data_IF_999080692916
#
_entry.id   IF_999080692916
#
_cell.length_a   1.000
_cell.length_b   1.000
_cell.length_c   1.000
_cell.angle_alpha   90.00
_cell.angle_beta   90.00
_cell.angle_gamma   90.00
#
_symmetry.space_group_name_H-M   'P 1'
#
loop_
_entity.id
_entity.type
_entity.pdbx_description
1 polymer ?
#
# COMPACT_ATOMS: atom_id res chain seq x y z
N UNK A 1 -15.58 -9.26 -79.57
CA UNK A 1 -15.00 -9.91 -79.19
C UNK A 1 -13.33 -9.91 -79.00
N UNK A 2 -12.54 -10.21 -77.87
CA UNK A 2 -13.58 -11.45 -77.31
C UNK A 2 -12.60 -10.82 -75.41
N UNK A 3 -13.16 -11.48 -74.39
CA UNK A 3 -12.58 -12.14 -73.48
C UNK A 3 -12.32 -11.84 -72.27
N UNK A 4 -12.99 -11.60 -71.33
CA UNK A 4 -12.59 -13.04 -70.16
C UNK A 4 -11.84 -12.41 -68.70
N UNK A 5 -12.28 -12.55 -67.77
CA UNK A 5 -12.32 -13.24 -66.61
C UNK A 5 -10.83 -13.11 -66.11
N UNK A 6 -10.57 -13.19 -64.61
CA UNK A 6 -10.56 -13.95 -63.55
C UNK A 6 -10.45 -13.36 -62.21
N UNK A 7 -11.13 -13.85 -61.48
CA UNK A 7 -10.64 -13.50 -60.44
C UNK A 7 -9.81 -14.41 -59.12
N UNK A 8 -9.09 -13.63 -58.32
CA UNK A 8 -7.94 -14.41 -57.97
C UNK A 8 -8.15 -14.19 -56.05
N UNK A 9 -8.59 -14.92 -55.41
CA UNK A 9 -8.44 -15.17 -53.90
C UNK A 9 -7.90 -16.19 -53.81
N UNK A 10 -7.14 -17.09 -52.77
CA UNK A 10 -6.46 -16.35 -51.39
C UNK A 10 -5.06 -15.93 -50.95
N UNK A 11 -4.53 -15.37 -50.41
CA UNK A 11 -3.31 -15.61 -49.76
C UNK A 11 -3.31 -15.60 -47.92
N UNK A 12 -3.23 -16.68 -47.62
CA UNK A 12 -3.11 -16.70 -46.22
C UNK A 12 -1.83 -16.45 -45.75
N UNK A 13 -1.61 -15.07 -45.30
CA UNK A 13 -0.24 -14.85 -44.43
C UNK A 13 -0.46 -15.92 -43.29
N UNK A 14 0.72 -16.71 -42.36
CA UNK A 14 1.07 -17.20 -41.01
C UNK A 14 1.93 -16.30 -40.73
N UNK A 15 1.60 -16.16 -39.49
CA UNK A 15 3.25 -15.59 -39.11
C UNK A 15 2.33 -15.30 -37.26
N UNK A 16 2.34 -14.74 -36.06
CA UNK A 16 2.71 -16.08 -35.46
C UNK A 16 3.27 -16.37 -33.98
N UNK A 17 2.80 -16.53 -33.36
CA UNK A 17 3.54 -17.56 -31.89
C UNK A 17 2.58 -16.02 -31.08
N UNK A 18 2.23 -16.61 -30.04
CA UNK A 18 2.27 -16.58 -28.61
C UNK A 18 1.18 -17.70 -27.70
N UNK A 19 1.69 -18.26 -26.71
CA UNK A 19 1.15 -17.73 -25.15
C UNK A 19 -0.16 -18.21 -24.88
N UNK A 20 -0.45 -20.08 -24.71
CA UNK A 20 -0.67 -20.01 -23.31
C UNK A 20 -1.84 -19.74 -22.57
N UNK A 21 -2.94 -21.04 -23.05
CA UNK A 21 -3.58 -20.92 -22.26
C UNK A 21 -3.34 -21.10 -20.60
N UNK A 22 -4.04 -20.40 -19.95
CA UNK A 22 -4.22 -20.05 -18.17
C UNK A 22 -5.28 -20.34 -17.96
N UNK A 23 -5.84 -21.03 -16.93
CA UNK A 23 -6.78 -21.46 -16.87
C UNK A 23 -7.44 -20.36 -16.05
N UNK A 24 -8.94 -19.66 -15.84
CA UNK A 24 -9.57 -19.29 -14.79
C UNK A 24 -8.71 -19.90 -13.70
N UNK A 25 -8.06 -18.27 -12.94
CA UNK A 25 -7.74 -18.93 -11.85
C UNK A 25 -9.13 -18.63 -10.46
N UNK A 26 -10.22 -19.69 -10.67
CA UNK A 26 -10.26 -19.95 -9.32
C UNK A 26 -9.17 -19.77 -8.28
N UNK A 27 -8.81 -18.88 -7.94
CA UNK A 27 -8.05 -18.78 -6.19
C UNK A 27 -8.71 -18.07 -5.53
N UNK A 28 -9.58 -19.07 -4.58
CA UNK A 28 -9.54 -19.03 -3.50
C UNK A 28 -8.05 -18.70 -2.26
N UNK A 29 -7.56 -17.16 -2.89
CA UNK A 29 -6.22 -17.06 -1.59
C UNK A 29 -6.85 -16.80 -0.59
N UNK A 30 -7.17 -17.34 0.09
CA UNK A 30 -6.57 -17.25 1.60
C UNK A 30 -5.33 -16.69 1.37
N UNK A 31 -4.92 -15.24 0.78
CA UNK A 31 -3.70 -14.76 1.32
C UNK A 31 -3.54 -14.53 3.01
N UNK A 32 -2.74 -15.70 2.91
CA UNK A 32 -2.19 -15.16 4.47
C UNK A 32 -1.44 -14.01 4.41
N UNK A 33 -1.66 -13.29 5.25
CA UNK A 33 -0.77 -11.23 5.20
C UNK A 33 0.62 -11.46 4.66
N UNK A 34 0.89 -11.30 3.79
CA UNK A 34 2.38 -11.21 3.20
C UNK A 34 3.53 -11.21 4.09
N UNK A 35 4.21 -11.85 4.46
CA UNK A 35 5.07 -11.86 5.49
C UNK A 35 6.06 -10.71 5.85
N UNK A 36 6.03 -9.29 5.07
CA UNK A 36 6.52 -8.18 5.32
C UNK A 36 5.31 -7.30 6.11
N UNK A 37 4.24 -7.94 5.76
CA UNK A 37 3.58 -6.88 5.98
C UNK A 37 3.84 -5.94 7.59
N UNK A 38 4.25 -4.87 8.36
CA UNK A 38 4.28 -4.47 9.33
C UNK A 38 3.14 -4.61 10.25
N UNK A 39 1.72 -4.51 9.64
CA UNK A 39 0.49 -4.69 10.11
C UNK A 39 -0.23 -5.23 9.50
N UNK A 40 -0.46 -6.77 9.85
CA UNK A 40 -1.71 -7.34 9.30
C UNK A 40 -2.94 -6.89 9.38
N UNK A 41 -4.00 -6.63 8.03
CA UNK A 41 -5.13 -6.39 8.06
C UNK A 41 -5.96 -7.22 8.58
N UNK A 42 -7.04 -6.97 9.53
CA UNK A 42 -7.52 -8.38 10.06
C UNK A 42 -9.22 -8.10 9.19
N UNK A 43 -9.34 -9.10 8.40
CA UNK A 43 -10.22 -8.97 7.56
C UNK A 43 -12.09 -9.92 8.51
N UNK A 44 -11.69 -10.07 9.53
CA UNK A 44 -12.36 -10.48 10.74
C UNK A 44 -12.96 -9.71 11.61
N UNK A 45 -14.73 -9.73 11.82
CA UNK A 45 -15.51 -9.27 12.51
C UNK A 45 -15.93 -7.91 13.18
N UNK A 46 -16.70 -6.74 12.17
CA UNK A 46 -17.48 -6.07 12.72
C UNK A 46 -17.29 -4.62 13.42
N UNK A 47 -16.18 -4.93 14.11
CA UNK A 47 -16.25 -3.84 15.25
C UNK A 47 -15.36 -2.26 14.94
N UNK A 48 -15.90 -1.74 15.27
CA UNK A 48 -15.12 -0.15 14.94
C UNK A 48 -14.02 -0.14 15.56
N UNK A 49 -13.46 -0.89 15.88
CA UNK A 49 -11.80 -1.06 16.76
C UNK A 49 -10.90 -1.18 15.50
N UNK A 50 -11.99 -2.83 14.81
CA UNK A 50 -11.10 -3.22 13.67
C UNK A 50 -10.92 -2.75 12.20
N UNK A 51 -11.80 -1.48 12.56
CA UNK A 51 -11.91 -0.45 10.47
C UNK A 51 -11.08 0.62 11.14
N UNK A 52 -10.88 0.96 12.24
CA UNK A 52 -9.65 2.07 12.64
C UNK A 52 -8.28 1.55 12.31
N UNK A 53 -8.27 0.33 13.13
CA UNK A 53 -6.69 -0.28 12.90
C UNK A 53 -6.48 -0.66 11.79
N UNK A 54 -7.01 -1.02 10.71
CA UNK A 54 -6.94 -1.87 9.51
C UNK A 54 -6.77 -0.37 8.90
N UNK A 55 -7.38 0.61 8.53
CA UNK A 55 -7.28 2.33 7.79
C UNK A 55 -6.14 2.83 8.60
N UNK A 56 -5.47 2.28 9.99
CA UNK A 56 -3.69 2.65 10.05
C UNK A 56 -2.69 1.81 9.49
N UNK A 57 -3.17 0.30 9.90
CA UNK A 57 -2.24 -0.57 8.76
C UNK A 57 -1.81 -0.17 7.62
N UNK A 58 -3.14 0.35 6.77
CA UNK A 58 -3.02 0.32 5.39
C UNK A 58 -1.54 1.59 5.32
N UNK A 59 -1.71 2.84 5.43
CA UNK A 59 -0.64 3.96 5.44
C UNK A 59 0.45 3.49 6.45
N UNK A 60 0.59 2.91 7.51
CA UNK A 60 1.75 2.26 8.00
C UNK A 60 2.76 0.86 7.89
N UNK A 61 1.71 -0.19 7.15
CA UNK A 61 2.56 -0.86 5.70
C UNK A 61 2.86 0.13 4.32
N UNK A 62 2.29 1.04 3.97
CA UNK A 62 2.98 1.85 2.96
C UNK A 62 4.06 3.03 3.44
N UNK A 63 4.41 3.37 5.05
CA UNK A 63 5.23 4.05 5.13
C UNK A 63 6.57 2.97 5.02
N UNK A 64 6.50 1.29 5.79
CA UNK A 64 7.26 0.88 6.43
C UNK A 64 8.02 -0.35 4.50
N UNK A 65 7.05 0.15 3.90
CA UNK A 65 7.68 -0.15 2.01
C UNK A 65 8.12 0.73 1.73
N UNK A 66 8.57 1.77 2.49
CA UNK A 66 9.18 3.24 1.51
C UNK A 66 9.87 3.76 1.98
N UNK A 67 10.69 4.89 1.76
CA UNK A 67 12.14 5.88 2.09
C UNK A 67 12.00 6.93 2.08
N UNK A 68 12.75 8.04 2.82
CA UNK A 68 12.33 9.43 2.71
C UNK A 68 11.22 9.91 2.64
N UNK A 69 10.98 11.15 1.53
CA UNK A 69 9.75 11.81 1.74
C UNK A 69 8.65 11.07 1.86
N UNK A 70 8.45 9.93 0.71
CA UNK A 70 7.14 9.34 0.62
C UNK A 70 6.57 8.60 2.08
N UNK A 71 8.15 8.02 2.71
CA UNK A 71 7.57 7.34 4.13
C UNK A 71 7.07 8.30 5.54
N UNK A 72 7.74 9.49 5.28
CA UNK A 72 7.27 10.34 6.01
C UNK A 72 6.24 11.14 5.71
N UNK A 73 5.70 11.15 4.42
CA UNK A 73 4.43 11.43 4.27
C UNK A 73 3.35 10.26 4.37
N UNK A 74 3.36 9.11 4.55
CA UNK A 74 3.01 7.97 4.70
C UNK A 74 3.01 8.02 6.26
N UNK A 75 3.67 8.43 6.67
CA UNK A 75 3.68 8.32 8.27
C UNK A 75 2.62 9.26 8.99
N UNK A 76 2.63 10.67 8.86
CA UNK A 76 2.14 12.01 8.65
C UNK A 76 0.77 11.70 8.57
N UNK A 77 0.01 11.08 7.53
CA UNK A 77 -1.16 10.35 6.69
C UNK A 77 -1.61 9.29 8.34
N UNK A 78 -0.70 8.34 8.64
CA UNK A 78 -0.87 7.53 9.58
C UNK A 78 -1.55 8.43 10.61
N UNK A 79 -0.92 8.88 11.18
CA UNK A 79 -1.07 9.73 12.59
C UNK A 79 -2.31 10.92 12.24
N UNK A 80 -2.69 11.57 11.66
CA UNK A 80 -3.42 12.16 11.56
C UNK A 80 -5.00 11.09 11.13
N UNK A 81 -5.19 10.20 10.74
CA UNK A 81 -5.65 8.95 10.73
C UNK A 81 -6.18 8.34 12.21
N UNK A 82 -5.43 8.37 12.70
CA UNK A 82 -4.93 8.37 14.29
C UNK A 82 -5.91 8.93 15.11
N UNK A 83 -6.02 9.94 14.64
CA UNK A 83 -6.45 11.57 15.68
C UNK A 83 -5.48 12.20 16.02
N UNK A 84 -3.96 11.38 15.92
CA UNK A 84 -3.25 12.40 16.39
C UNK A 84 -2.90 14.07 16.37
N UNK A 85 -2.42 14.91 16.59
CA UNK A 85 -1.83 16.02 16.38
C UNK A 85 -0.55 15.81 15.43
N UNK A 86 -0.13 16.47 14.55
CA UNK A 86 0.99 16.44 13.86
C UNK A 86 1.59 17.67 13.66
N UNK A 87 1.93 18.47 13.92
CA UNK A 87 2.98 20.06 14.25
C UNK A 87 4.08 19.34 13.41
N UNK A 88 4.25 21.05 12.76
CA UNK A 88 6.25 21.48 12.56
C UNK A 88 6.68 20.93 13.51
N UNK A 89 8.12 20.85 13.50
CA UNK A 89 9.18 21.20 14.54
C UNK A 89 10.31 21.46 13.59
N UNK A 90 9.80 22.39 12.45
CA UNK A 90 11.05 22.89 11.69
C UNK A 90 11.59 21.98 10.75
N UNK A 91 12.69 21.34 11.17
CA UNK A 91 13.16 20.01 10.08
C UNK A 91 12.73 18.34 10.05
N UNK A 92 11.44 17.89 11.51
CA UNK A 92 11.13 17.41 12.03
C UNK A 92 9.28 17.11 11.72
N UNK A 93 8.45 16.49 11.54
CA UNK A 93 7.49 16.48 12.22
C UNK A 93 7.60 15.77 14.02
N UNK A 94 6.89 16.34 14.59
CA UNK A 94 6.22 15.96 15.87
C UNK A 94 4.59 15.79 15.91
N UNK A 95 4.73 14.20 16.44
CA UNK A 95 3.28 13.68 16.62
C UNK A 95 3.06 14.07 18.34
N UNK A 96 1.69 14.30 18.77
CA UNK A 96 1.45 14.74 19.85
C UNK A 96 0.11 13.56 20.12
N UNK A 97 -0.22 12.93 21.07
CA UNK A 97 -1.17 12.36 21.61
C UNK A 97 -2.47 13.99 22.27
N UNK A 98 -3.69 13.58 22.22
CA UNK A 98 -4.80 14.37 23.17
C UNK A 98 -4.45 14.82 24.33
N UNK A 99 -3.84 14.55 25.05
CA UNK A 99 -2.89 14.71 26.31
C UNK A 99 -2.28 15.77 25.96
N UNK A 100 -1.37 15.80 24.73
CA UNK A 100 -0.32 17.37 24.22
C UNK A 100 1.00 16.54 24.96
N UNK A 101 1.08 15.20 25.21
CA UNK A 101 2.23 14.46 25.11
C UNK A 101 2.69 14.07 24.06
N UNK A 102 4.84 14.11 23.63
CA UNK A 102 4.68 13.75 22.54
C UNK A 102 5.10 12.18 22.20
N UNK A 103 4.44 11.46 21.17
CA UNK A 103 4.39 10.40 20.94
C UNK A 103 6.08 10.09 20.07
N UNK A 104 6.19 10.89 19.32
CA UNK A 104 7.41 10.48 18.46
C UNK A 104 7.86 11.63 17.26
N UNK A 105 8.55 11.56 16.88
CA UNK A 105 9.71 12.44 16.05
C UNK A 105 9.24 11.64 14.57
N UNK A 106 8.72 12.28 13.51
CA UNK A 106 9.11 11.78 11.97
C UNK A 106 10.49 12.73 11.56
N UNK A 107 11.43 12.07 11.04
CA UNK A 107 12.22 12.71 10.23
C UNK A 107 11.60 12.94 8.58
N UNK A 108 12.23 14.51 8.19
CA UNK A 108 11.11 14.72 7.42
C UNK A 108 11.74 13.32 5.80
N UNK A 109 12.93 13.28 5.73
CA UNK A 109 13.18 11.76 4.99
C UNK A 109 14.09 10.73 6.17
N UNK A 110 13.27 9.87 6.61
CA UNK A 110 13.72 8.54 6.90
C UNK A 110 14.34 7.75 5.94
N UNK A 111 15.60 7.15 5.96
CA UNK A 111 16.10 6.51 5.03
C UNK A 111 16.12 5.34 5.43
N UNK A 112 16.17 4.87 6.67
CA UNK A 112 16.23 3.45 7.56
C UNK A 112 14.78 2.87 7.69
N UNK A 113 14.52 1.42 7.49
CA UNK A 113 13.20 0.64 7.44
C UNK A 113 13.20 0.65 9.10
N UNK A 114 14.04 0.33 9.77
CA UNK A 114 13.38 -0.22 11.61
C UNK A 114 13.38 1.25 12.21
N UNK A 115 13.92 2.77 11.57
CA UNK A 115 12.99 3.98 12.05
C UNK A 115 11.62 3.83 12.08
N UNK A 116 11.40 3.70 10.73
CA UNK A 116 10.39 4.27 9.51
C UNK A 116 9.55 2.80 10.69
N UNK A 117 9.48 1.49 11.05
CA UNK A 117 8.57 0.48 11.47
C UNK A 117 8.68 1.26 12.66
N UNK A 118 9.37 1.47 13.44
CA UNK A 118 9.62 2.34 15.26
C UNK A 118 8.39 3.21 15.32
N UNK A 119 8.42 4.28 14.37
CA UNK A 119 7.66 4.97 14.38
C UNK A 119 6.01 5.04 13.99
N UNK A 120 5.93 4.24 13.14
CA UNK A 120 4.75 3.65 12.88
C UNK A 120 4.11 2.83 13.97
N UNK A 121 4.75 1.80 14.24
CA UNK A 121 3.90 1.26 15.98
C UNK A 121 3.93 2.24 17.02
N UNK A 122 4.69 3.30 17.33
CA UNK A 122 4.37 4.24 18.16
C UNK A 122 2.99 5.02 17.89
N UNK A 123 2.70 5.55 16.55
CA UNK A 123 1.15 5.77 15.89
C UNK A 123 0.16 5.30 15.98
N UNK A 124 0.63 3.64 15.86
CA UNK A 124 -0.28 2.43 16.53
C UNK A 124 -0.72 2.53 17.77
N UNK A 125 0.77 2.44 18.55
CA UNK A 125 0.23 2.45 19.99
C UNK A 125 -0.35 3.27 20.80
N UNK A 126 -0.13 4.58 20.58
CA UNK A 126 -1.03 5.78 20.72
C UNK A 126 -2.62 5.95 20.34
N UNK A 127 -2.65 5.27 18.87
CA UNK A 127 -4.25 4.94 18.60
C UNK A 127 -4.77 3.63 19.26
N UNK A 128 -3.77 2.87 20.47
CA UNK A 128 -4.49 2.01 21.34
C UNK A 128 -4.77 0.13 20.94
N UNK A 129 -3.45 0.30 19.77
CA UNK A 129 -3.22 -1.46 19.11
C UNK A 129 -1.94 -1.33 19.04
#
# INVERSE_FOLDING_TARGET
LPEKAVLPTPFTAIQGSQARSHPQHKNSRQFANPPDELFPILRSLGADANKLRNTLAKPGNQAAGQTGKKAATALKQMAQKAGLTVTSGGKHLRVFDDAGNLVTTVPNSPNASGTIRGIAKAIMRAAGF
#
